data_IF_663383350678
#
_entry.id   IF_663383350678
#
_cell.length_a   1.000
_cell.length_b   1.000
_cell.length_c   1.000
_cell.angle_alpha   90.00
_cell.angle_beta   90.00
_cell.angle_gamma   90.00
#
_symmetry.space_group_name_H-M   'P 1'
#
loop_
_entity.id
_entity.type
_entity.pdbx_description
1 polymer ?
#
# COMPACT_ATOMS: atom_id res chain seq x y z
N UNK A 1 -4.02 1.45 -6.29
CA UNK A 1 -3.49 2.82 -6.40
C UNK A 1 -4.30 3.81 -5.40
N UNK A 2 -3.23 4.36 -4.49
CA UNK A 2 -4.00 5.14 -3.37
C UNK A 2 -2.89 6.65 -3.87
N UNK A 3 -3.58 7.64 -4.27
CA UNK A 3 -2.81 9.11 -3.88
C UNK A 3 -3.36 9.45 -2.83
N UNK A 4 -1.92 10.42 -2.49
CA UNK A 4 -1.83 10.66 -1.39
C UNK A 4 -0.74 12.65 -1.62
N UNK A 5 -1.79 12.96 -0.98
CA UNK A 5 -1.31 14.79 -0.41
C UNK A 5 -1.19 15.25 0.39
N UNK A 6 0.21 14.96 1.78
CA UNK A 6 0.36 14.58 3.03
C UNK A 6 1.24 15.96 2.96
N UNK A 7 0.39 16.94 3.74
CA UNK A 7 1.00 18.48 4.37
C UNK A 7 2.37 18.33 5.04
N UNK A 8 2.99 18.74 4.70
CA UNK A 8 4.64 19.20 5.37
C UNK A 8 4.31 19.50 7.16
N UNK A 9 3.36 19.79 7.32
CA UNK A 9 3.02 20.57 8.68
C UNK A 9 2.62 19.04 9.47
N UNK A 10 2.34 17.52 9.09
CA UNK A 10 2.62 16.39 9.18
C UNK A 10 4.03 15.87 9.87
N UNK A 11 4.73 16.38 9.28
CA UNK A 11 6.23 16.24 9.14
C UNK A 11 7.36 17.12 10.24
N UNK A 12 7.25 18.42 10.20
CA UNK A 12 7.28 19.46 10.95
C UNK A 12 6.96 19.42 12.36
N UNK A 13 7.56 17.98 13.81
CA UNK A 13 6.96 19.05 14.83
C UNK A 13 8.47 19.33 15.65
N UNK A 14 9.75 19.72 14.99
CA UNK A 14 10.37 20.59 15.68
C UNK A 14 11.75 20.62 14.92
N UNK A 15 11.94 20.58 13.10
CA UNK A 15 12.72 21.21 12.28
C UNK A 15 12.92 22.51 11.63
N UNK A 16 13.93 23.20 11.79
CA UNK A 16 13.62 24.42 11.34
C UNK A 16 14.93 24.42 9.71
N UNK A 17 14.56 23.06 9.20
CA UNK A 17 15.46 22.70 7.82
C UNK A 17 14.35 22.27 6.57
N UNK A 18 14.44 23.18 5.54
CA UNK A 18 13.22 22.81 4.39
C UNK A 18 14.02 22.03 3.62
N UNK A 19 13.10 21.06 3.34
CA UNK A 19 13.35 20.31 2.13
C UNK A 19 13.83 19.57 1.99
N UNK A 20 13.51 18.04 1.31
CA UNK A 20 13.98 16.82 1.55
C UNK A 20 14.39 16.06 2.70
N UNK A 21 13.65 15.90 3.33
CA UNK A 21 13.54 15.40 4.63
C UNK A 21 13.27 14.52 5.19
N UNK A 22 12.36 13.46 4.55
CA UNK A 22 11.93 12.45 4.77
C UNK A 22 11.92 11.21 3.18
N UNK A 23 11.62 10.03 4.24
CA UNK A 23 12.04 8.88 2.71
C UNK A 23 11.13 7.68 3.22
N UNK A 24 11.02 6.98 2.18
CA UNK A 24 10.25 5.34 2.98
C UNK A 24 11.00 4.32 3.95
N UNK A 25 10.67 3.86 4.49
CA UNK A 25 11.75 3.65 5.41
C UNK A 25 12.28 2.11 4.73
N UNK A 26 13.54 1.51 4.58
CA UNK A 26 13.65 0.54 4.20
C UNK A 26 14.00 -0.78 5.27
N UNK A 27 13.01 -1.45 5.34
CA UNK A 27 12.55 -2.73 6.39
C UNK A 27 13.30 -3.85 5.74
N UNK A 28 13.62 -5.08 6.76
CA UNK A 28 14.27 -5.80 6.10
C UNK A 28 13.06 -6.95 5.87
N UNK A 29 11.48 -6.69 6.08
CA UNK A 29 10.58 -7.47 6.04
C UNK A 29 9.88 -6.46 5.24
N UNK A 30 9.03 -7.01 4.04
CA UNK A 30 8.59 -5.83 3.07
C UNK A 30 6.77 -6.03 3.29
N UNK A 31 6.09 -5.25 3.19
CA UNK A 31 5.08 -5.30 3.48
C UNK A 31 4.10 -6.46 2.55
N UNK A 32 3.41 -7.51 2.40
CA UNK A 32 2.75 -7.98 1.72
C UNK A 32 1.66 -7.42 0.97
N UNK A 33 1.02 -6.59 1.52
CA UNK A 33 -0.50 -5.98 0.66
C UNK A 33 -0.29 -4.72 0.67
N UNK A 34 0.78 -4.27 0.55
CA UNK A 34 0.90 -2.42 0.20
C UNK A 34 2.68 -2.45 0.12
N UNK A 35 2.97 -1.46 -1.23
CA UNK A 35 4.15 -0.94 -1.64
C UNK A 35 3.79 0.86 -1.80
N UNK A 36 4.88 1.20 -0.93
CA UNK A 36 5.03 2.91 -2.05
C UNK A 36 5.62 2.76 -3.35
N UNK A 37 5.28 3.17 -4.05
CA UNK A 37 5.46 3.52 -5.58
C UNK A 37 6.35 4.57 -5.93
N UNK A 38 5.60 5.32 -5.23
CA UNK A 38 6.28 6.97 -5.33
C UNK A 38 6.34 7.91 -4.23
N UNK A 39 7.03 8.54 -3.80
CA UNK A 39 6.80 9.39 -2.62
C UNK A 39 7.95 10.48 -3.36
N UNK A 40 7.44 11.69 -3.16
CA UNK A 40 8.12 13.20 -3.47
C UNK A 40 7.52 14.23 -3.15
N UNK A 41 8.60 14.83 -2.86
CA UNK A 41 8.16 16.59 -2.48
C UNK A 41 7.82 17.66 -3.25
N UNK A 42 6.74 17.82 -3.23
CA UNK A 42 5.72 19.08 -4.11
C UNK A 42 5.72 20.45 -3.32
N UNK A 43 6.36 21.57 -4.48
CA UNK A 43 6.54 23.03 -4.10
C UNK A 43 5.36 23.49 -4.64
N UNK A 44 3.92 24.04 -4.19
CA UNK A 44 2.81 25.01 -4.50
C UNK A 44 2.97 25.88 -4.10
N UNK A 45 2.44 27.00 -4.94
CA UNK A 45 2.43 28.29 -3.97
C UNK A 45 1.37 28.91 -3.38
N UNK A 46 0.94 27.58 -2.74
CA UNK A 46 -0.05 28.17 -1.82
C UNK A 46 0.36 27.26 0.09
N UNK A 47 0.55 26.02 -0.88
CA UNK A 47 1.31 25.10 0.59
C UNK A 47 2.47 23.89 -0.07
N UNK A 48 3.17 23.55 0.69
CA UNK A 48 4.20 22.62 0.08
C UNK A 48 3.17 21.52 0.76
N UNK A 49 3.59 19.72 0.02
CA UNK A 49 2.99 18.80 0.04
C UNK A 49 4.65 17.85 -0.12
N UNK A 50 4.40 16.63 0.14
CA UNK A 50 4.30 14.86 -0.12
C UNK A 50 3.54 14.55 -0.42
N UNK A 51 3.68 14.04 -2.40
CA UNK A 51 2.68 13.01 -2.94
C UNK A 51 3.55 11.71 -3.06
N UNK A 52 2.24 11.23 -2.53
CA UNK A 52 3.05 9.50 -2.44
C UNK A 52 2.04 8.75 -3.06
N UNK A 53 2.40 7.41 -3.78
CA UNK A 53 1.41 7.00 -4.76
C UNK A 53 1.77 5.51 -3.84
N UNK A 54 0.94 4.83 -3.45
CA UNK A 54 0.68 3.73 -2.66
C UNK A 54 -0.02 2.31 -3.17
N UNK A 55 0.46 1.69 -4.04
CA UNK A 55 0.01 0.23 -4.33
C UNK A 55 -0.44 -0.54 -3.48
N UNK A 56 -1.67 -0.83 -3.36
CA UNK A 56 -2.15 -1.85 -2.06
C UNK A 56 -3.03 -2.97 -2.84
N UNK A 57 -2.61 -4.03 -2.45
CA UNK A 57 -3.08 -5.79 -2.97
C UNK A 57 -4.60 -6.19 -2.17
N UNK A 58 -5.14 -6.30 -2.71
CA UNK A 58 -6.39 -6.64 -2.34
C UNK A 58 -7.14 -8.05 -2.77
N UNK A 59 -6.35 -9.21 -2.83
CA UNK A 59 -6.35 -10.31 -3.26
C UNK A 59 -7.29 -10.96 -2.55
N UNK A 60 -7.78 -11.41 -1.09
CA UNK A 60 -7.98 -11.96 -0.16
C UNK A 60 -8.86 -11.44 0.57
N UNK A 61 -10.61 -12.30 0.29
CA UNK A 61 -12.12 -11.35 1.40
C UNK A 61 -11.27 -11.59 3.11
N UNK A 62 -11.28 -10.48 3.36
CA UNK A 62 -10.54 -9.74 4.58
C UNK A 62 -10.95 -8.32 4.99
N UNK A 63 -10.52 -8.01 6.76
CA UNK A 63 -10.06 -6.90 6.90
C UNK A 63 -8.41 -7.06 6.77
N UNK A 64 -7.80 -5.95 6.30
CA UNK A 64 -6.46 -5.81 5.77
C UNK A 64 -5.78 -4.45 6.94
N UNK A 65 -4.77 -4.61 7.16
CA UNK A 65 -4.06 -3.30 7.84
C UNK A 65 -2.79 -3.31 7.78
N UNK A 66 -2.11 -2.62 6.97
CA UNK A 66 -0.96 -2.23 6.82
C UNK A 66 -0.37 -0.96 7.09
N UNK A 67 1.16 -0.96 7.54
CA UNK A 67 1.45 0.18 8.13
C UNK A 67 2.62 0.59 6.92
N UNK A 68 2.95 1.51 7.08
CA UNK A 68 4.20 1.73 6.03
C UNK A 68 4.55 3.27 6.79
N UNK A 69 6.48 2.72 7.28
CA UNK A 69 6.89 3.92 8.33
C UNK A 69 7.91 4.94 6.52
N UNK A 70 7.68 6.45 7.22
CA UNK A 70 8.48 7.16 6.79
C UNK A 70 9.02 8.24 7.94
N UNK A 71 10.29 7.81 7.37
CA UNK A 71 11.79 8.27 8.32
C UNK A 71 12.29 9.46 8.00
N UNK A 72 12.45 10.58 8.94
CA UNK A 72 13.43 11.86 8.54
C UNK A 72 15.22 10.67 7.78
N UNK A 73 15.35 11.66 6.79
CA UNK A 73 16.63 11.25 6.09
C UNK A 73 17.81 11.60 6.85
N UNK A 74 17.42 12.42 8.26
CA UNK A 74 18.61 12.81 9.34
C UNK A 74 18.79 12.52 10.83
N UNK A 75 17.15 11.97 10.86
CA UNK A 75 16.93 11.25 12.20
C UNK A 75 16.40 10.35 12.05
N UNK A 76 16.33 9.29 11.88
CA UNK A 76 15.52 7.46 11.79
C UNK A 76 14.59 7.71 12.96
N UNK A 77 15.10 8.04 13.96
CA UNK A 77 14.01 8.19 15.32
C UNK A 77 12.67 9.02 15.17
N UNK A 78 12.66 9.98 14.35
CA UNK A 78 11.81 10.91 13.83
C UNK A 78 10.99 10.06 12.83
N UNK A 79 9.99 9.38 12.98
CA UNK A 79 8.98 8.34 12.03
C UNK A 79 7.24 8.63 11.85
N UNK A 80 7.35 9.06 11.02
CA UNK A 80 6.20 9.19 10.85
C UNK A 80 5.00 7.68 10.43
N UNK A 81 4.37 6.94 10.66
CA UNK A 81 3.35 5.74 10.58
C UNK A 81 2.11 6.10 9.95
N UNK A 82 2.00 5.39 8.61
CA UNK A 82 0.66 5.71 8.66
C UNK A 82 0.32 4.22 7.88
N UNK A 83 -1.16 4.21 8.57
CA UNK A 83 -1.65 2.88 8.77
C UNK A 83 -2.88 2.99 7.80
N UNK A 84 -3.09 1.97 7.30
CA UNK A 84 -3.79 1.75 5.80
C UNK A 84 -4.59 0.90 6.20
N UNK A 85 -6.39 0.86 6.73
CA UNK A 85 -7.36 -0.43 6.87
C UNK A 85 -8.22 -0.23 5.72
N UNK A 86 -8.22 -1.25 5.60
CA UNK A 86 -9.26 -1.82 4.61
C UNK A 86 -9.93 -2.85 4.43
N UNK A 87 -11.49 -2.59 4.02
CA UNK A 87 -11.80 -4.15 4.04
C UNK A 87 -11.93 -5.02 2.67
N UNK A 88 -11.38 -5.67 2.29
CA UNK A 88 -11.65 -6.11 1.11
C UNK A 88 -12.86 -7.17 1.00
N UNK A 89 -13.53 -7.09 0.03
CA UNK A 89 -14.73 -7.74 -0.14
C UNK A 89 -14.66 -9.22 -1.53
N UNK A 90 -15.03 -10.08 -1.08
CA UNK A 90 -15.03 -11.16 -2.12
C UNK A 90 -15.56 -11.08 -3.43
N UNK A 91 -16.08 -11.89 -4.24
CA UNK A 91 -16.35 -11.85 -5.39
C UNK A 91 -18.54 -12.07 -5.38
N UNK A 92 -18.61 -11.28 -5.92
CA UNK A 92 -20.00 -11.40 -5.82
C UNK A 92 -20.91 -10.47 -4.66
N UNK A 93 -19.92 -9.94 -3.62
CA UNK A 93 -20.57 -8.94 -2.61
C UNK A 93 -20.69 -7.51 -3.38
N UNK A 94 -20.99 -7.44 -3.96
CA UNK A 94 -21.04 -5.85 -4.98
C UNK A 94 -20.00 -4.87 -5.35
N UNK A 95 -20.08 -4.02 -6.10
CA UNK A 95 -19.10 -2.82 -6.55
C UNK A 95 -18.29 -2.15 -5.26
N UNK A 96 -16.92 -2.19 -5.23
CA UNK A 96 -16.41 -1.82 -3.32
C UNK A 96 -16.84 -0.37 -3.93
N UNK A 97 -16.81 0.37 -2.71
CA UNK A 97 -17.07 2.17 -2.30
C UNK A 97 -15.38 2.47 -2.35
N UNK A 98 -14.94 2.82 -3.52
CA UNK A 98 -13.51 3.44 -3.43
C UNK A 98 -13.42 5.19 -3.29
N UNK A 99 -12.62 5.47 -2.10
CA UNK A 99 -13.05 6.79 -1.73
C UNK A 99 -12.14 7.64 -2.47
N UNK A 100 -11.87 9.15 -2.31
CA UNK A 100 -11.55 9.58 -3.36
C UNK A 100 -9.65 9.64 -3.27
N UNK A 101 -8.79 9.89 -4.36
CA UNK A 101 -7.62 9.16 -4.68
C UNK A 101 -7.10 7.96 -4.39
N UNK A 102 -8.25 7.09 -4.74
CA UNK A 102 -8.05 5.15 -4.69
C UNK A 102 -8.67 5.10 -6.03
N UNK A 103 -7.96 4.45 -6.60
CA UNK A 103 -8.32 4.16 -7.79
C UNK A 103 -8.00 2.73 -8.53
N UNK A 104 -8.87 1.39 -8.71
CA UNK A 104 -8.45 0.37 -9.59
C UNK A 104 -7.63 0.09 -10.84
N UNK A 105 -6.26 -0.79 -10.21
CA UNK A 105 -5.00 -0.77 -11.40
C UNK A 105 -5.21 -1.94 -12.03
N UNK A 106 -5.56 -3.02 -11.66
CA UNK A 106 -5.83 -4.02 -12.00
C UNK A 106 -6.76 -5.08 -11.23
N UNK A 107 -6.97 -6.03 -11.83
CA UNK A 107 -7.63 -7.06 -11.05
C UNK A 107 -6.98 -8.41 -11.95
N UNK A 108 -6.85 -9.71 -10.53
CA UNK A 108 -6.21 -10.40 -10.74
C UNK A 108 -7.49 -11.63 -11.66
N UNK A 109 -6.91 -12.23 -12.92
CA UNK A 109 -8.26 -13.24 -13.55
C UNK A 109 -8.05 -14.22 -12.76
N UNK A 110 -9.52 -14.83 -12.84
CA UNK A 110 -9.55 -15.79 -12.01
C UNK A 110 -9.22 -17.46 -12.74
N UNK A 111 -8.20 -17.94 -13.29
CA UNK A 111 -8.40 -18.59 -14.40
C UNK A 111 -7.78 -19.92 -13.95
N UNK A 112 -7.02 -19.42 -12.67
CA UNK A 112 -6.22 -20.37 -11.90
C UNK A 112 -7.23 -21.51 -10.78
N UNK A 113 -8.39 -21.35 -10.37
CA UNK A 113 -8.94 -22.58 -10.01
C UNK A 113 -9.70 -23.44 -10.86
N UNK A 114 -8.96 -24.17 -11.93
CA UNK A 114 -8.52 -24.98 -12.31
C UNK A 114 -8.30 -26.05 -11.66
N UNK A 115 -9.22 -26.63 -10.44
CA UNK A 115 -9.15 -28.06 -10.03
C UNK A 115 -9.11 -29.12 -11.16
N UNK A 116 -7.65 -29.07 -11.00
CA UNK A 116 -6.88 -30.00 -11.93
C UNK A 116 -5.98 -30.45 -11.08
N UNK A 117 -7.23 -31.24 -10.05
CA UNK A 117 -6.05 -32.53 -9.04
C UNK A 117 -6.89 -34.37 -8.95
N UNK A 118 -7.77 -34.31 -10.07
CA UNK A 118 -7.89 -36.04 -10.32
C UNK A 118 -7.12 -36.44 -10.51
N UNK A 119 -5.85 -36.76 -9.45
CA UNK A 119 -4.81 -38.08 -9.50
C UNK A 119 -5.89 -39.24 -9.15
N UNK A 120 -6.07 -39.93 -9.96
CA UNK A 120 -6.44 -41.25 -9.94
C UNK A 120 -5.06 -42.09 -9.62
N UNK A 121 -4.68 -42.26 -8.30
CA UNK A 121 -3.79 -42.97 -8.36
C UNK A 121 -3.60 -44.46 -9.30
N UNK A 122 -2.22 -44.42 -9.04
CA UNK A 122 -2.20 -45.78 -10.30
C UNK A 122 -2.88 -46.98 -9.46
N UNK A 123 -3.92 -47.46 -10.03
CA UNK A 123 -4.66 -48.66 -9.74
C UNK A 123 -3.31 -50.00 -9.80
N UNK A 124 -3.21 -51.15 -8.91
CA UNK A 124 -2.28 -52.43 -9.12
C UNK A 124 -3.00 -53.10 -10.18
N UNK A 125 -2.08 -53.25 -11.22
CA UNK A 125 -2.09 -54.45 -11.99
C UNK A 125 -1.54 -55.58 -10.96
N UNK A 126 -2.67 -56.25 -11.09
CA UNK A 126 -2.94 -58.09 -10.66
C UNK A 126 -1.94 -58.95 -12.24
#
# INVERSE_FOLDING_TARGET
MIDLKLPVTLFDTNSTTSGGQFMPAVTTVPNLNCRIAEFSSCKHDVSNFYEMKIEFFAYKEKLLREVLHIVNTKDSQEVLKLMITARVLGKGKGTPMLRTGIHCVGVENDDDESEASDFSGFGKDT
#
